data_IF_802138652159
#
_entry.id   IF_802138652159
#
_cell.length_a   1.000
_cell.length_b   1.000
_cell.length_c   1.000
_cell.angle_alpha   90.00
_cell.angle_beta   90.00
_cell.angle_gamma   90.00
#
_symmetry.space_group_name_H-M   'P 1'
#
loop_
_entity.id
_entity.type
_entity.pdbx_description
1 polymer ?
#
# COMPACT_ATOMS: atom_id res chain seq x y z
N UNK A 1 38.48 -20.18 72.99
CA UNK A 1 38.82 -19.56 71.94
C UNK A 1 37.97 -18.55 71.52
N UNK A 2 38.75 -17.49 72.00
CA UNK A 2 38.63 -15.90 71.30
C UNK A 2 39.27 -15.33 71.25
N UNK A 3 38.81 -14.51 69.85
CA UNK A 3 39.20 -12.99 69.28
C UNK A 3 40.47 -12.20 70.01
N UNK A 4 40.52 -11.69 68.76
CA UNK A 4 41.45 -9.57 68.97
C UNK A 4 42.73 -9.98 68.43
N UNK A 5 43.66 -9.40 67.90
CA UNK A 5 44.23 -7.87 66.91
C UNK A 5 44.95 -7.62 67.86
N UNK A 6 46.22 -6.79 67.43
CA UNK A 6 46.61 -6.14 67.73
C UNK A 6 47.81 -5.90 66.33
N UNK A 7 48.03 -4.70 65.77
CA UNK A 7 48.83 -4.15 65.00
C UNK A 7 49.65 -2.65 66.12
N UNK A 8 50.94 -2.66 66.03
CA UNK A 8 51.30 -1.40 65.16
C UNK A 8 52.43 -1.34 64.39
N UNK A 9 52.42 -0.06 63.76
CA UNK A 9 53.46 0.83 63.26
C UNK A 9 55.02 1.22 62.86
N UNK A 10 55.52 1.87 62.02
CA UNK A 10 56.69 2.31 62.10
C UNK A 10 57.59 2.17 61.46
N UNK A 11 57.96 3.09 60.44
CA UNK A 11 59.65 3.09 59.85
C UNK A 11 59.97 3.32 58.27
N UNK A 12 60.02 4.16 57.85
CA UNK A 12 60.98 4.74 56.97
C UNK A 12 62.30 4.84 56.99
N UNK A 13 63.00 5.24 55.98
CA UNK A 13 63.20 5.33 54.59
C UNK A 13 64.80 4.87 54.16
N UNK A 14 64.80 4.84 52.88
CA UNK A 14 66.31 5.17 51.93
C UNK A 14 66.83 3.55 51.43
N UNK A 15 66.70 4.58 49.85
CA UNK A 15 68.19 3.85 49.16
C UNK A 15 68.52 4.93 47.76
N UNK A 16 69.42 5.22 47.73
CA UNK A 16 69.88 6.26 46.95
C UNK A 16 70.87 6.00 45.90
N UNK A 17 70.71 6.66 44.61
CA UNK A 17 71.60 6.66 43.66
C UNK A 17 71.98 5.59 42.29
N UNK A 18 72.10 5.47 41.30
CA UNK A 18 72.41 7.00 40.09
C UNK A 18 72.60 6.39 38.79
N UNK A 19 72.71 7.41 37.71
CA UNK A 19 72.90 7.39 36.46
C UNK A 19 72.14 8.24 35.39
N UNK A 20 72.12 9.59 35.85
CA UNK A 20 72.75 10.22 34.44
C UNK A 20 71.93 9.67 32.81
N UNK A 21 71.33 10.68 32.27
CA UNK A 21 71.50 11.74 31.49
C UNK A 21 70.67 12.78 31.10
N UNK A 22 70.80 14.54 31.04
CA UNK A 22 70.12 14.98 30.87
C UNK A 22 70.22 15.40 29.34
N UNK A 23 68.96 15.93 28.43
CA UNK A 23 68.99 16.59 27.75
C UNK A 23 68.83 18.57 27.73
N UNK A 24 69.81 18.69 27.20
CA UNK A 24 69.89 20.39 27.24
C UNK A 24 68.29 21.37 27.11
N UNK A 25 68.43 22.12 27.73
CA UNK A 25 67.44 23.18 27.84
C UNK A 25 67.51 23.61 25.93
N UNK A 26 66.93 23.50 25.14
CA UNK A 26 66.85 24.46 23.86
C UNK A 26 65.96 25.78 24.25
N UNK A 27 66.39 26.79 24.20
CA UNK A 27 65.99 28.31 24.48
C UNK A 27 65.11 28.15 23.56
N UNK A 28 63.61 28.06 23.30
CA UNK A 28 62.49 28.33 21.72
C UNK A 28 61.64 29.47 22.26
N UNK A 29 61.86 30.29 22.34
CA UNK A 29 61.05 31.40 22.55
C UNK A 29 59.68 31.41 22.74
N UNK A 30 59.49 32.61 23.52
CA UNK A 30 57.97 32.52 24.31
C UNK A 30 56.93 32.91 22.97
N UNK A 31 56.93 32.13 22.26
CA UNK A 31 55.28 32.51 21.34
C UNK A 31 54.41 32.50 22.27
N UNK A 32 53.89 33.65 22.69
CA UNK A 32 52.19 34.14 22.95
C UNK A 32 51.40 33.20 21.65
N UNK A 33 50.83 31.92 22.62
CA UNK A 33 49.79 31.30 22.11
C UNK A 33 48.96 32.15 21.68
N UNK A 34 48.59 32.82 20.80
CA UNK A 34 46.97 33.27 20.83
C UNK A 34 46.45 32.85 19.97
N UNK A 35 46.02 31.29 20.30
CA UNK A 35 45.06 30.95 19.76
C UNK A 35 44.09 32.06 19.29
N UNK A 36 43.82 32.27 17.91
CA UNK A 36 42.71 33.26 17.39
C UNK A 36 41.44 33.16 18.21
N UNK A 37 40.64 34.02 18.19
CA UNK A 37 39.22 33.82 18.52
C UNK A 37 38.65 32.82 17.90
N UNK A 38 38.66 32.58 16.16
CA UNK A 38 38.24 32.28 15.60
C UNK A 38 38.67 30.62 15.34
N UNK A 39 39.91 30.33 15.59
CA UNK A 39 40.61 29.06 15.47
C UNK A 39 39.86 28.45 17.52
N UNK A 40 39.78 29.26 18.36
CA UNK A 40 39.16 28.26 19.36
C UNK A 40 37.83 28.15 19.08
N UNK A 41 36.98 28.97 18.34
CA UNK A 41 35.40 28.60 17.99
C UNK A 41 35.25 27.47 17.25
N UNK A 42 35.97 27.30 15.96
CA UNK A 42 35.98 25.91 15.34
C UNK A 42 36.63 25.33 16.20
N UNK A 43 37.52 24.86 16.91
CA UNK A 43 38.14 23.79 18.18
C UNK A 43 36.83 23.22 18.68
N UNK A 44 36.18 24.41 19.79
CA UNK A 44 34.55 24.23 20.42
C UNK A 44 33.76 23.24 19.47
N UNK A 45 32.89 24.13 17.95
CA UNK A 45 32.51 23.23 17.00
C UNK A 45 32.93 22.41 16.73
N UNK A 46 34.12 21.71 16.43
CA UNK A 46 34.73 20.58 16.37
C UNK A 46 34.34 18.94 17.66
N UNK A 47 34.40 20.18 18.82
CA UNK A 47 34.78 18.97 20.20
C UNK A 47 32.48 19.51 20.11
N UNK A 48 31.98 19.94 19.81
CA UNK A 48 30.65 19.60 20.02
C UNK A 48 30.39 18.80 19.02
N UNK A 49 30.33 18.98 17.42
CA UNK A 49 30.12 17.81 17.04
C UNK A 49 30.52 16.18 16.89
N UNK A 50 32.01 16.21 17.46
CA UNK A 50 32.60 15.34 17.86
C UNK A 50 31.60 14.35 18.76
N UNK A 51 31.37 14.91 20.31
CA UNK A 51 30.51 14.92 21.22
C UNK A 51 29.07 14.28 20.90
N UNK A 52 28.50 14.78 19.92
CA UNK A 52 27.08 14.84 19.35
C UNK A 52 26.88 13.23 18.31
N UNK A 53 28.33 13.38 17.55
CA UNK A 53 28.67 11.78 16.72
C UNK A 53 28.54 11.04 17.86
N UNK A 54 29.39 10.74 18.79
CA UNK A 54 29.55 9.89 19.83
C UNK A 54 27.96 9.78 20.17
N UNK A 55 27.59 10.78 21.41
CA UNK A 55 25.88 10.78 21.49
C UNK A 55 24.92 9.85 20.40
N UNK A 56 25.39 10.41 19.11
CA UNK A 56 24.34 9.41 18.42
C UNK A 56 24.61 8.18 18.14
N UNK A 57 25.80 7.53 18.50
CA UNK A 57 26.22 6.40 17.85
C UNK A 57 25.86 5.21 19.19
N UNK A 58 25.38 6.61 20.93
CA UNK A 58 25.03 5.24 21.91
C UNK A 58 23.43 5.83 22.16
N UNK A 59 22.82 6.72 21.80
CA UNK A 59 21.40 6.36 20.96
C UNK A 59 21.00 5.59 20.27
N UNK A 60 20.46 3.94 21.50
CA UNK A 60 19.74 3.06 20.54
C UNK A 60 18.62 4.02 19.99
N UNK A 61 18.28 3.77 18.71
CA UNK A 61 17.08 4.02 17.92
C UNK A 61 15.87 3.81 19.02
N UNK A 62 15.47 4.53 18.90
CA UNK A 62 14.37 4.60 20.42
C UNK A 62 13.47 3.90 19.26
N UNK A 63 13.11 1.90 19.90
CA UNK A 63 12.65 1.48 18.76
C UNK A 63 11.03 1.55 18.83
N UNK A 64 10.35 2.56 18.91
CA UNK A 64 9.25 2.83 19.02
C UNK A 64 8.57 3.01 17.39
N UNK A 65 9.47 3.72 16.11
CA UNK A 65 9.08 3.60 15.23
C UNK A 65 9.39 2.65 14.06
N UNK A 66 8.87 1.88 14.47
CA UNK A 66 8.46 0.66 13.33
C UNK A 66 8.40 1.52 11.95
N UNK A 67 8.99 1.12 10.92
CA UNK A 67 9.04 1.16 9.55
C UNK A 67 7.44 0.46 9.36
N UNK A 68 6.37 1.42 9.28
CA UNK A 68 5.55 1.35 8.62
C UNK A 68 6.12 0.04 7.03
N UNK A 69 5.35 -0.99 7.12
CA UNK A 69 5.40 -1.39 6.19
C UNK A 69 4.74 -0.81 5.28
N UNK A 70 5.14 -1.01 3.96
CA UNK A 70 4.28 -0.43 2.84
C UNK A 70 2.85 -1.37 2.38
N UNK A 71 2.42 -2.24 3.46
CA UNK A 71 1.33 -2.93 3.02
C UNK A 71 0.33 -2.65 4.26
N UNK A 72 0.87 -1.80 5.20
CA UNK A 72 -0.18 -1.45 6.65
C UNK A 72 -1.19 -0.34 6.05
N UNK A 73 -2.42 -1.47 5.71
CA UNK A 73 -3.73 -0.18 5.43
C UNK A 73 -4.33 -0.25 6.73
N UNK A 74 -4.40 1.16 7.04
CA UNK A 74 -4.73 1.25 7.81
C UNK A 74 -6.33 1.17 7.96
N UNK A 75 -6.79 0.41 9.07
CA UNK A 75 -8.24 -0.17 8.92
C UNK A 75 -8.88 0.48 9.96
N UNK A 76 -8.67 1.53 10.49
CA UNK A 76 -9.46 2.18 11.32
C UNK A 76 -10.21 3.33 10.94
N UNK A 77 -9.67 4.02 9.54
CA UNK A 77 -10.67 4.75 8.66
C UNK A 77 -11.27 3.98 6.98
N UNK A 78 -12.64 4.39 7.12
CA UNK A 78 -13.43 4.08 5.70
C UNK A 78 -12.59 4.38 4.32
N UNK A 79 -11.97 3.75 3.88
CA UNK A 79 -11.44 3.35 2.79
C UNK A 79 -12.12 3.14 1.13
N UNK A 80 -11.67 4.17 0.43
CA UNK A 80 -12.51 3.13 -1.09
C UNK A 80 -11.54 2.16 -1.40
N UNK A 81 -11.69 1.35 -1.85
CA UNK A 81 -10.87 0.19 -2.29
C UNK A 81 -11.26 -0.32 -4.20
N UNK A 82 -10.18 -0.26 -5.20
CA UNK A 82 -10.90 -0.31 -6.38
C UNK A 82 -9.93 -1.44 -6.86
N UNK A 83 -10.13 -2.77 -6.93
CA UNK A 83 -9.95 -3.69 -7.13
C UNK A 83 -10.08 -4.33 -8.85
N UNK A 84 -9.09 -4.53 -9.36
CA UNK A 84 -8.89 -5.23 -10.87
C UNK A 84 -9.21 -6.71 -10.95
N UNK A 85 -10.14 -7.00 -11.03
CA UNK A 85 -10.74 -8.17 -10.84
C UNK A 85 -9.96 -9.38 -12.51
N UNK A 86 -10.06 -8.65 -13.13
CA UNK A 86 -9.62 -8.88 -14.19
C UNK A 86 -9.20 -7.85 -15.50
N UNK A 87 -9.07 -8.31 -17.00
CA UNK A 87 -8.23 -7.04 -17.84
C UNK A 87 -6.73 -6.33 -17.47
N UNK A 88 -6.27 -6.91 -16.44
CA UNK A 88 -5.41 -6.62 -15.90
C UNK A 88 -3.66 -7.43 -16.81
N UNK A 89 -4.47 -8.35 -17.99
CA UNK A 89 -3.36 -9.53 -18.64
C UNK A 89 -2.97 -8.89 -19.55
N UNK A 90 -2.52 -7.57 -19.81
CA UNK A 90 -2.08 -6.76 -21.06
C UNK A 90 -2.26 -6.92 -22.21
N UNK A 91 -3.58 -8.11 -23.04
CA UNK A 91 -4.62 -8.35 -23.43
C UNK A 91 -5.75 -7.49 -23.55
N UNK A 92 -6.12 -6.83 -22.11
CA UNK A 92 -7.50 -5.95 -21.84
C UNK A 92 -8.46 -7.18 -21.99
N UNK A 93 -8.49 -8.80 -21.24
CA UNK A 93 -9.65 -9.69 -21.78
C UNK A 93 -10.43 -9.83 -20.37
N UNK A 94 -11.40 -9.92 -20.95
CA UNK A 94 -12.11 -10.42 -19.39
C UNK A 94 -12.00 -9.29 -18.37
N UNK A 95 -12.84 -7.95 -18.69
CA UNK A 95 -12.53 -6.66 -18.33
C UNK A 95 -13.56 -6.67 -16.93
N UNK A 96 -12.84 -6.71 -15.66
CA UNK A 96 -13.89 -6.37 -14.24
C UNK A 96 -13.16 -5.79 -13.06
N UNK A 97 -13.54 -4.58 -13.07
CA UNK A 97 -13.64 -3.67 -12.10
C UNK A 97 -13.88 -3.65 -11.11
N UNK A 98 -13.85 -3.62 -9.62
CA UNK A 98 -14.44 -3.53 -8.29
C UNK A 98 -14.03 -2.27 -8.12
N UNK A 99 -14.89 -1.56 -7.66
CA UNK A 99 -14.88 -0.52 -5.90
C UNK A 99 -16.43 -0.59 -5.25
N UNK A 100 -15.37 -0.72 -4.29
CA UNK A 100 -16.02 -1.03 -2.89
C UNK A 100 -15.91 -0.13 -1.71
N UNK A 101 -16.61 0.48 -1.51
CA UNK A 101 -17.06 1.80 -0.04
C UNK A 101 -18.00 1.38 0.66
N UNK A 102 -16.98 1.23 2.23
CA UNK A 102 -17.87 0.34 3.31
C UNK A 102 -18.88 -0.79 3.13
N UNK A 103 -20.10 -0.62 3.15
CA UNK A 103 -21.05 -1.79 2.90
C UNK A 103 -21.49 -2.13 0.89
N UNK A 104 -20.98 -1.03 0.90
CA UNK A 104 -21.50 -1.17 -0.93
C UNK A 104 -20.66 -1.23 -1.95
N UNK A 105 -20.73 -1.45 -2.82
CA UNK A 105 -19.80 -1.84 -4.11
C UNK A 105 -20.68 -2.11 -5.21
N UNK A 106 -19.53 -1.46 -6.36
CA UNK A 106 -19.82 -1.52 -7.49
C UNK A 106 -19.14 -2.08 -8.56
N UNK A 107 -19.21 -3.08 -9.62
CA UNK A 107 -18.80 -3.92 -10.60
C UNK A 107 -19.11 -2.95 -11.72
N UNK A 108 -17.96 -2.17 -12.33
CA UNK A 108 -17.92 -1.54 -13.30
C UNK A 108 -17.44 -2.89 -14.69
N UNK A 109 -17.92 -3.56 -15.26
CA UNK A 109 -17.89 -4.42 -16.75
C UNK A 109 -17.55 -5.83 -16.45
N UNK A 110 -18.04 -6.77 -16.88
CA UNK A 110 -17.98 -8.37 -16.98
C UNK A 110 -17.84 -9.43 -17.84
N UNK A 111 -16.61 -9.38 -18.35
CA UNK A 111 -16.00 -9.41 -19.88
C UNK A 111 -15.61 -11.06 -19.25
N UNK A 112 -15.51 -11.54 -20.62
CA UNK A 112 -15.21 -12.51 -21.15
C UNK A 112 -13.71 -12.68 -21.90
N UNK A 113 -12.77 -13.86 -21.65
CA UNK A 113 -11.88 -13.97 -22.42
C UNK A 113 -11.39 -14.98 -23.36
N UNK A 114 -11.66 -14.69 -25.01
CA UNK A 114 -11.79 -15.45 -26.17
C UNK A 114 -10.58 -15.73 -26.39
N UNK A 115 -9.13 -15.53 -25.72
CA UNK A 115 -8.08 -15.46 -26.54
C UNK A 115 -7.29 -17.21 -25.50
N UNK A 116 -8.42 -17.91 -24.74
CA UNK A 116 -8.06 -19.22 -23.89
C UNK A 116 -7.71 -20.16 -25.08
N UNK A 117 -6.56 -20.53 -24.98
CA UNK A 117 -6.16 -21.75 -25.88
C UNK A 117 -5.95 -22.94 -24.98
N UNK A 118 -6.67 -23.27 -24.99
CA UNK A 118 -7.59 -24.67 -23.81
C UNK A 118 -8.48 -25.85 -25.16
N UNK A 119 -8.01 -26.90 -25.17
CA UNK A 119 -9.17 -27.56 -26.06
C UNK A 119 -10.15 -28.04 -25.18
N UNK A 120 -11.91 -27.69 -25.84
CA UNK A 120 -12.85 -27.81 -25.41
C UNK A 120 -13.39 -26.44 -24.72
N UNK A 121 -12.54 -25.76 -24.29
CA UNK A 121 -12.59 -24.31 -23.85
C UNK A 121 -13.27 -23.08 -24.90
N UNK A 122 -14.38 -22.41 -24.75
CA UNK A 122 -14.82 -21.48 -25.94
C UNK A 122 -14.19 -20.38 -25.05
N UNK A 123 -14.15 -19.64 -24.10
CA UNK A 123 -13.43 -18.55 -23.43
C UNK A 123 -13.67 -18.42 -21.77
N UNK A 124 -12.82 -17.66 -21.58
CA UNK A 124 -12.65 -17.22 -20.35
C UNK A 124 -13.25 -16.45 -19.34
N UNK A 125 -13.54 -16.25 -17.87
CA UNK A 125 -14.14 -15.65 -17.26
C UNK A 125 -13.50 -14.91 -16.18
N UNK A 126 -13.33 -13.96 -15.31
CA UNK A 126 -13.16 -13.80 -14.13
C UNK A 126 -13.61 -15.09 -13.04
N UNK A 127 -12.40 -15.07 -12.54
CA UNK A 127 -12.86 -15.77 -10.53
C UNK A 127 -13.57 -14.64 -9.83
N UNK A 128 -14.63 -15.62 -9.10
CA UNK A 128 -15.56 -14.82 -8.99
C UNK A 128 -15.25 -14.80 -7.17
N UNK A 129 -14.53 -15.78 -6.69
CA UNK A 129 -14.04 -16.23 -5.25
C UNK A 129 -14.24 -14.99 -4.17
N UNK A 130 -13.38 -13.45 -4.76
CA UNK A 130 -13.61 -12.59 -3.98
C UNK A 130 -15.60 -11.61 -3.64
N UNK A 131 -16.13 -12.46 -4.75
CA UNK A 131 -17.60 -11.62 -5.53
C UNK A 131 -18.58 -12.66 -3.97
N UNK A 132 -17.77 -13.81 -4.19
CA UNK A 132 -18.43 -14.34 -2.90
C UNK A 132 -18.37 -14.15 -1.73
N UNK A 133 -17.46 -13.47 -1.10
CA UNK A 133 -16.89 -13.13 0.40
C UNK A 133 -17.87 -11.52 0.50
N UNK A 134 -17.81 -10.52 -0.59
CA UNK A 134 -18.98 -9.76 -0.73
C UNK A 134 -20.40 -9.28 -0.83
N UNK A 135 -21.05 -10.54 -1.54
CA UNK A 135 -22.43 -10.41 -1.86
C UNK A 135 -23.03 -9.60 -1.79
N UNK A 136 -23.33 -9.55 -0.31
CA UNK A 136 -24.34 -8.35 -0.13
C UNK A 136 -24.12 -7.13 0.10
N UNK A 137 -22.59 -6.16 -0.46
CA UNK A 137 -22.35 -5.32 -0.71
C UNK A 137 -22.63 -4.81 -2.01
N UNK A 138 -22.96 -5.89 -3.60
CA UNK A 138 -23.18 -5.11 -4.27
C UNK A 138 -23.99 -4.54 -4.82
N UNK A 139 -24.10 -3.68 -5.12
CA UNK A 139 -25.57 -2.41 -5.89
C UNK A 139 -25.53 -2.61 -7.32
N UNK A 140 -24.63 -2.75 -7.84
CA UNK A 140 -24.81 -2.82 -9.33
C UNK A 140 -23.78 -3.20 -10.21
N UNK A 141 -23.61 -3.44 -11.40
CA UNK A 141 -22.96 -3.41 -12.57
C UNK A 141 -23.09 -2.56 -13.48
N UNK A 142 -21.74 -1.32 -13.80
CA UNK A 142 -22.09 -0.14 -14.59
C UNK A 142 -20.79 -0.99 -15.66
N UNK A 143 -21.90 -0.85 -16.81
CA UNK A 143 -21.27 -1.24 -18.07
C UNK A 143 -20.81 -0.34 -19.27
N UNK A 144 -19.70 0.11 -19.49
CA UNK A 144 -18.92 0.87 -20.23
C UNK A 144 -19.27 0.54 -21.58
N UNK A 145 -19.18 -0.15 -22.54
CA UNK A 145 -19.52 -0.67 -23.89
C UNK A 145 -20.20 -2.19 -24.32
N UNK A 146 -20.56 -2.15 -25.46
CA UNK A 146 -21.09 -3.63 -25.55
C UNK A 146 -19.89 -4.73 -26.27
N UNK A 147 -18.63 -4.39 -25.77
CA UNK A 147 -17.95 -5.23 -26.60
C UNK A 147 -17.68 -6.96 -25.41
N UNK A 148 -17.83 -7.67 -26.24
CA UNK A 148 -17.67 -9.23 -25.41
C UNK A 148 -16.64 -9.50 -23.92
N UNK A 149 -15.37 -8.41 -24.42
CA UNK A 149 -14.20 -8.87 -22.81
C UNK A 149 -14.77 -7.28 -22.10
N UNK A 150 -16.27 -6.79 -22.30
CA UNK A 150 -16.46 -6.15 -21.25
C UNK A 150 -18.25 -6.59 -20.61
N UNK A 151 -18.67 -7.44 -21.51
CA UNK A 151 -20.25 -8.26 -21.26
C UNK A 151 -20.64 -9.47 -21.21
N UNK A 152 -19.72 -10.12 -21.52
CA UNK A 152 -19.49 -11.78 -21.91
C UNK A 152 -19.46 -12.67 -20.81
N UNK A 153 -19.10 -12.17 -19.64
CA UNK A 153 -19.14 -12.97 -18.51
C UNK A 153 -20.64 -12.66 -17.44
N UNK A 154 -21.43 -11.98 -18.18
CA UNK A 154 -22.53 -11.18 -17.14
C UNK A 154 -23.36 -12.57 -17.10
N UNK A 155 -23.69 -13.13 -18.04
CA UNK A 155 -24.69 -14.39 -18.03
C UNK A 155 -24.16 -15.37 -16.89
N UNK A 156 -22.85 -15.31 -16.83
CA UNK A 156 -22.58 -16.58 -15.71
C UNK A 156 -22.27 -15.98 -14.26
N UNK A 157 -22.24 -14.50 -14.11
CA UNK A 157 -21.85 -14.29 -12.82
C UNK A 157 -22.99 -13.14 -12.69
N UNK A 158 -23.52 -12.45 -13.10
CA UNK A 158 -25.23 -11.71 -12.93
C UNK A 158 -25.94 -12.78 -12.03
N UNK A 159 -26.31 -14.00 -12.36
CA UNK A 159 -27.43 -15.20 -11.75
C UNK A 159 -26.86 -15.67 -10.67
N UNK A 160 -25.70 -14.97 -10.29
CA UNK A 160 -24.99 -15.63 -8.85
C UNK A 160 -24.69 -14.41 -8.06
N UNK A 161 -24.72 -13.15 -8.48
CA UNK A 161 -24.49 -12.40 -7.56
C UNK A 161 -25.47 -11.17 -8.28
N UNK A 162 -27.21 -11.38 -7.80
CA UNK A 162 -27.80 -10.23 -8.32
C UNK A 162 -28.20 -8.85 -8.34
N UNK A 163 -27.67 -8.16 -9.17
CA UNK A 163 -27.74 -6.69 -8.88
C UNK A 163 -28.20 -6.06 -10.74
N UNK A 164 -28.82 -5.21 -10.76
CA UNK A 164 -29.44 -3.92 -11.42
C UNK A 164 -27.96 -3.80 -12.72
N UNK A 165 -28.35 -3.86 -13.95
CA UNK A 165 -26.72 -3.70 -14.59
C UNK A 165 -27.39 -2.00 -15.60
N UNK A 166 -26.50 -1.35 -15.42
CA UNK A 166 -26.85 0.12 -16.24
C UNK A 166 -25.99 0.07 -17.01
N UNK A 167 -25.98 0.95 -17.90
CA UNK A 167 -25.58 1.35 -18.98
C UNK A 167 -25.79 1.70 -19.93
N UNK A 168 -25.55 2.24 -20.90
CA UNK A 168 -26.15 3.60 -22.80
C UNK A 168 -26.93 2.40 -23.02
N UNK A 169 -28.42 3.37 -23.69
CA UNK A 169 -29.34 2.42 -24.28
C UNK A 169 -28.58 1.37 -25.12
N UNK A 170 -27.86 1.42 -25.64
CA UNK A 170 -26.70 0.79 -27.25
C UNK A 170 -26.12 -0.68 -26.46
N UNK A 171 -25.51 -0.31 -25.00
CA UNK A 171 -25.50 -1.32 -23.81
C UNK A 171 -25.94 -1.77 -23.60
N UNK A 172 -27.47 -1.55 -22.84
CA UNK A 172 -28.64 -2.21 -22.71
C UNK A 172 -28.80 -3.59 -23.49
N UNK A 173 -29.05 -2.68 -24.43
CA UNK A 173 -29.71 -3.66 -25.29
C UNK A 173 -28.96 -4.87 -25.92
N UNK A 174 -27.26 -4.55 -25.92
CA UNK A 174 -26.49 -6.09 -25.68
C UNK A 174 -26.45 -6.94 -25.26
N UNK A 175 -26.64 -6.01 -24.05
CA UNK A 175 -26.58 -7.06 -21.86
C UNK A 175 -28.24 -7.82 -22.69
N UNK A 176 -28.85 -7.25 -23.18
CA UNK A 176 -30.53 -7.95 -23.08
C UNK A 176 -30.19 -9.13 -24.46
N UNK A 177 -29.22 -8.84 -25.52
CA UNK A 177 -29.32 -9.66 -26.62
C UNK A 177 -28.28 -10.98 -26.30
N UNK A 178 -27.52 -10.60 -25.13
CA UNK A 178 -26.75 -11.90 -24.77
C UNK A 178 -27.59 -12.57 -23.87
N UNK A 179 -28.06 -12.37 -23.17
CA UNK A 179 -28.88 -13.33 -22.09
C UNK A 179 -29.74 -13.59 -22.69
N UNK A 180 -30.79 -13.28 -23.78
CA UNK A 180 -31.82 -13.91 -24.65
C UNK A 180 -31.13 -15.12 -25.44
N UNK A 181 -29.44 -15.03 -26.27
CA UNK A 181 -28.73 -15.74 -26.75
C UNK A 181 -28.20 -16.61 -25.61
N UNK A 182 -27.88 -16.99 -24.64
CA UNK A 182 -27.52 -17.56 -23.59
C UNK A 182 -27.78 -18.94 -23.85
N UNK A 183 -27.00 -20.29 -24.29
CA UNK A 183 -27.68 -21.41 -24.42
C UNK A 183 -27.48 -21.75 -23.11
N UNK A 184 -27.54 -21.92 -21.70
CA UNK A 184 -27.54 -22.37 -20.93
C UNK A 184 -29.18 -21.74 -19.79
N UNK A 185 -29.93 -22.54 -19.42
CA UNK A 185 -31.02 -22.06 -18.51
C UNK A 185 -30.75 -21.34 -17.35
N UNK A 186 -31.38 -20.27 -17.53
CA UNK A 186 -31.24 -19.38 -16.04
C UNK A 186 -31.43 -20.03 -15.09
N UNK A 187 -30.95 -19.83 -13.93
CA UNK A 187 -31.65 -20.44 -12.56
C UNK A 187 -32.95 -19.91 -12.34
N UNK A 188 -34.08 -20.76 -11.63
CA UNK A 188 -34.91 -20.36 -11.38
C UNK A 188 -35.60 -19.22 -10.68
N UNK A 189 -36.37 -18.47 -11.27
CA UNK A 189 -36.73 -16.90 -10.24
C UNK A 189 -35.54 -16.01 -10.84
N UNK A 190 -34.71 -16.36 -11.59
CA UNK A 190 -33.86 -14.94 -12.21
C UNK A 190 -34.48 -14.25 -13.20
N UNK A 191 -34.68 -12.82 -12.75
CA UNK A 191 -35.25 -12.13 -13.54
C UNK A 191 -33.59 -10.81 -13.62
N UNK A 192 -33.50 -10.92 -15.59
CA UNK A 192 -32.53 -9.55 -15.83
C UNK A 192 -33.35 -7.96 -15.19
N UNK A 193 -32.50 -7.67 -14.71
CA UNK A 193 -32.77 -5.93 -14.39
C UNK A 193 -32.00 -4.83 -14.86
N UNK A 194 -32.37 -4.63 -15.90
CA UNK A 194 -31.61 -2.97 -16.68
C UNK A 194 -32.04 -1.73 -16.64
N UNK A 195 -31.21 -1.32 -16.42
CA UNK A 195 -31.28 0.31 -16.23
C UNK A 195 -30.91 1.42 -16.95
N UNK A 196 -31.53 1.51 -18.18
CA UNK A 196 -30.40 2.76 -18.88
C UNK A 196 -30.32 3.72 -18.65
N UNK A 197 -28.94 4.64 -18.78
CA UNK A 197 -28.56 5.42 -18.61
C UNK A 197 -28.81 6.80 -19.85
N UNK A 198 -28.94 7.61 -19.76
CA UNK A 198 -28.64 8.98 -20.94
C UNK A 198 -27.31 9.48 -20.41
N UNK A 199 -26.22 9.00 -21.68
CA UNK A 199 -24.65 9.44 -21.56
C UNK A 199 -24.26 11.23 -22.06
N UNK A 200 -26.06 11.79 -22.54
CA UNK A 200 -26.06 13.17 -23.14
C UNK A 200 -26.40 14.37 -21.96
N UNK A 201 -27.29 13.61 -20.82
CA UNK A 201 -27.74 14.50 -19.54
C UNK A 201 -27.47 14.67 -18.51
N UNK A 202 -26.20 14.45 -18.32
CA UNK A 202 -25.03 14.13 -16.98
C UNK A 202 -26.00 14.09 -16.10
N UNK A 203 -27.16 12.87 -16.24
CA UNK A 203 -27.65 12.61 -14.91
C UNK A 203 -26.68 11.51 -14.09
N UNK A 204 -27.27 11.31 -12.74
CA UNK A 204 -26.64 10.90 -11.77
C UNK A 204 -27.68 10.14 -11.28
N UNK A 205 -27.31 8.57 -11.16
CA UNK A 205 -27.86 7.85 -10.51
C UNK A 205 -27.49 7.47 -9.12
N UNK A 206 -28.13 7.31 -8.08
CA UNK A 206 -27.77 7.04 -7.21
C UNK A 206 -27.82 5.47 -6.44
N UNK A 207 -25.94 4.69 -6.41
CA UNK A 207 -26.24 3.55 -6.19
C UNK A 207 -25.78 3.02 -4.68
N UNK A 208 -26.24 3.41 -3.83
CA UNK A 208 -26.00 2.73 -2.31
C UNK A 208 -25.38 4.35 -1.84
N UNK A 209 -24.22 4.19 -1.66
CA UNK A 209 -23.17 5.26 -1.40
C UNK A 209 -23.01 6.50 -2.71
N UNK A 210 -22.77 5.51 -3.72
CA UNK A 210 -22.27 6.01 -5.09
C UNK A 210 -23.08 6.59 -5.46
N UNK A 211 -22.71 7.61 -6.67
CA UNK A 211 -22.92 8.09 -7.60
C UNK A 211 -22.36 7.96 -9.03
N UNK A 212 -23.35 7.71 -9.89
CA UNK A 212 -23.02 6.90 -11.03
C UNK A 212 -23.47 8.12 -12.29
N UNK A 213 -22.25 8.23 -13.20
CA UNK A 213 -22.44 9.28 -14.46
C UNK A 213 -21.73 8.71 -15.98
N UNK A 214 -22.67 8.81 -16.75
CA UNK A 214 -21.86 8.31 -17.84
C UNK A 214 -21.81 9.54 -18.35
N UNK A 215 -20.27 9.58 -18.97
CA UNK A 215 -19.37 10.58 -19.95
C UNK A 215 -19.08 9.49 -21.23
N UNK A 216 -19.66 9.99 -22.40
CA UNK A 216 -19.40 10.08 -24.10
C UNK A 216 -18.03 9.64 -24.04
N UNK A 217 -17.44 8.75 -24.90
CA UNK A 217 -16.12 8.43 -25.30
C UNK A 217 -16.49 8.11 -26.65
N UNK A 218 -15.09 8.05 -27.33
CA UNK A 218 -14.78 7.54 -28.54
C UNK A 218 -14.22 5.42 -28.40
N UNK A 219 -14.51 4.86 -29.13
CA UNK A 219 -14.77 3.67 -28.96
C UNK A 219 -14.60 2.69 -30.53
#
# INVERSE_FOLDING_TARGET
MEQKNNRPTGGRPQNNKAGQERPKLQATTSASRSASRGEAIRAQKRAQSDAERIVSQYLTADTSEQPRRANYLDTGTPTLKIIGIGGMDGGGSKNMILVEYLNDAVIIDCGNDLGVDLPGINYGICDTTYLESIRGKIRAYVITHGHLDHIGGLPHIVPKFPAPIYGSRFTIGRVEEIFQNFGLPMPEGFELRTVIMNENTNERLKVGVFFVELVRVTH
#
